data_IF_315182398503
#
_entry.id   IF_315182398503
#
_cell.length_a   1.000
_cell.length_b   1.000
_cell.length_c   1.000
_cell.angle_alpha   90.00
_cell.angle_beta   90.00
_cell.angle_gamma   90.00
#
_symmetry.space_group_name_H-M   'P 1'
#
loop_
_entity.id
_entity.type
_entity.pdbx_description
1 polymer ?
#
# COMPACT_ATOMS: atom_id res chain seq x y z
N UNK A 1 -8.55 -12.58 7.44
CA UNK A 1 -8.11 -11.89 6.84
C UNK A 1 -6.39 -11.92 6.84
N UNK A 2 -5.92 -12.27 5.40
CA UNK A 2 -4.51 -12.68 5.05
C UNK A 2 -3.75 -10.51 5.11
N UNK A 3 -2.46 -11.12 5.82
CA UNK A 3 -2.01 -9.97 5.74
C UNK A 3 -1.71 -9.09 4.54
N UNK A 4 -1.36 -7.85 4.13
CA UNK A 4 -1.00 -7.00 3.23
C UNK A 4 0.58 -7.36 3.05
N UNK A 5 1.26 -7.79 4.05
CA UNK A 5 2.88 -8.35 4.00
C UNK A 5 3.15 -9.37 2.98
N UNK A 6 3.93 -9.04 1.84
CA UNK A 6 4.21 -10.60 1.33
C UNK A 6 5.17 -10.60 1.15
N UNK A 7 6.55 -12.07 1.15
CA UNK A 7 7.65 -12.21 0.62
C UNK A 7 7.52 -12.27 -1.07
N UNK A 8 8.86 -11.39 -1.42
CA UNK A 8 9.97 -11.38 -2.56
C UNK A 8 11.37 -11.21 -2.28
N UNK A 9 11.48 -11.93 -4.01
CA UNK A 9 12.92 -11.95 -4.16
C UNK A 9 12.81 -10.32 -5.42
N UNK A 10 14.05 -10.04 -4.92
CA UNK A 10 14.71 -8.57 -5.83
C UNK A 10 16.07 -8.73 -6.47
N UNK A 11 16.51 -8.35 -7.29
CA UNK A 11 17.50 -8.29 -7.75
C UNK A 11 18.03 -7.12 -8.25
N UNK A 12 19.52 -6.76 -8.31
CA UNK A 12 20.13 -5.91 -8.80
C UNK A 12 21.14 -5.96 -9.78
N UNK A 13 20.41 -5.98 -11.27
CA UNK A 13 21.68 -6.63 -12.29
C UNK A 13 23.18 -5.79 -12.27
N UNK A 14 22.44 -3.97 -12.06
CA UNK A 14 23.43 -3.37 -12.47
C UNK A 14 24.02 -2.76 -11.13
N UNK A 15 24.02 -3.68 -10.14
CA UNK A 15 24.77 -3.13 -8.69
C UNK A 15 25.98 -3.35 -8.97
N UNK A 16 27.25 -1.96 -8.36
CA UNK A 16 28.13 -2.49 -8.42
C UNK A 16 29.40 -3.22 -7.28
N UNK A 17 29.85 -4.03 -7.61
CA UNK A 17 30.86 -4.99 -6.66
C UNK A 17 30.96 -4.78 -5.03
N UNK A 18 31.18 -3.15 -5.08
CA UNK A 18 31.81 -2.39 -3.93
C UNK A 18 30.50 -2.75 -2.89
N UNK A 19 29.13 -2.51 -3.12
CA UNK A 19 27.91 -2.71 -2.59
C UNK A 19 27.36 -4.19 -2.22
N UNK A 20 27.82 -5.10 -2.73
CA UNK A 20 27.79 -6.32 -2.59
C UNK A 20 27.89 -6.69 -0.96
N UNK A 21 28.31 -6.32 -0.27
CA UNK A 21 28.22 -6.26 1.61
C UNK A 21 26.65 -6.38 1.95
N UNK A 22 26.64 -7.05 2.64
CA UNK A 22 25.12 -7.58 3.12
C UNK A 22 24.30 -6.46 3.59
N UNK A 23 25.21 -5.63 4.54
CA UNK A 23 25.14 -4.34 5.28
C UNK A 23 24.28 -3.50 4.30
N UNK A 24 25.07 -3.33 3.02
CA UNK A 24 25.00 -2.05 2.08
C UNK A 24 23.56 -2.61 1.13
N UNK A 25 23.47 -3.70 0.83
CA UNK A 25 21.78 -3.95 0.40
C UNK A 25 21.13 -3.91 1.28
N UNK A 26 21.07 -4.48 2.80
CA UNK A 26 19.88 -4.11 3.44
C UNK A 26 19.77 -2.86 3.43
N UNK A 27 20.88 -2.13 3.93
CA UNK A 27 20.32 -0.48 3.68
C UNK A 27 19.80 -0.06 2.53
N UNK A 28 20.29 -0.33 1.34
CA UNK A 28 19.45 0.28 0.19
C UNK A 28 18.17 -0.56 0.29
N UNK A 29 17.69 -1.91 0.73
CA UNK A 29 16.49 -2.47 0.83
C UNK A 29 15.52 -1.88 1.71
N UNK A 30 16.40 -1.45 2.76
CA UNK A 30 14.59 -0.85 4.03
C UNK A 30 14.14 0.29 3.19
N UNK A 31 14.66 0.79 2.24
CA UNK A 31 13.82 2.02 1.53
C UNK A 31 12.28 0.91 0.82
N UNK A 32 12.64 0.07 0.45
CA UNK A 32 11.47 -1.05 0.27
C UNK A 32 10.60 -1.30 1.08
N UNK A 33 11.19 -2.13 1.38
CA UNK A 33 10.64 -2.93 2.59
C UNK A 33 11.36 -3.50 3.81
N UNK A 34 11.18 -4.86 4.57
CA UNK A 34 12.17 -5.42 5.57
C UNK A 34 12.71 -6.75 5.11
N UNK A 35 14.50 -6.26 4.38
CA UNK A 35 14.88 -7.68 3.99
C UNK A 35 15.25 -8.63 5.34
N UNK A 36 15.15 -9.57 4.91
CA UNK A 36 15.34 -11.18 5.47
C UNK A 36 17.25 -11.49 5.30
N UNK A 37 17.28 -11.98 3.86
CA UNK A 37 17.98 -12.66 3.67
C UNK A 37 18.91 -12.17 1.89
N UNK A 38 20.24 -12.63 2.09
CA UNK A 38 20.45 -12.63 0.96
C UNK A 38 20.71 -13.86 -0.02
N UNK A 39 20.32 -14.04 -0.95
CA UNK A 39 20.74 -14.96 -1.88
C UNK A 39 22.53 -15.88 -1.24
N UNK A 40 22.66 -17.40 -2.07
CA UNK A 40 23.79 -17.83 -1.68
C UNK A 40 25.14 -17.22 -2.38
N UNK A 41 24.57 -17.20 -3.73
CA UNK A 41 24.69 -16.29 -4.91
C UNK A 41 25.87 -15.39 -4.37
N UNK A 42 25.25 -14.25 -4.07
CA UNK A 42 25.20 -12.92 -3.33
C UNK A 42 26.52 -13.06 -1.93
N UNK A 43 26.12 -13.49 -1.48
CA UNK A 43 26.35 -14.20 -0.26
C UNK A 43 28.33 -14.97 -0.41
N UNK A 44 28.06 -15.28 -1.59
CA UNK A 44 29.23 -16.47 -1.74
C UNK A 44 30.41 -15.36 -2.84
N UNK A 45 29.47 -14.27 -2.94
CA UNK A 45 30.32 -13.44 -4.06
C UNK A 45 30.90 -14.17 -5.20
N UNK A 46 29.73 -15.02 -5.82
CA UNK A 46 29.85 -16.16 -7.07
C UNK A 46 28.96 -15.60 -8.07
N UNK A 47 28.68 -14.46 -7.77
CA UNK A 47 27.88 -13.87 -9.06
C UNK A 47 28.03 -12.33 -9.09
N UNK A 48 29.41 -11.99 -9.24
CA UNK A 48 29.52 -10.59 -9.19
C UNK A 48 28.53 -9.60 -10.16
N UNK A 49 27.80 -10.05 -11.15
CA UNK A 49 26.93 -9.45 -11.72
C UNK A 49 25.70 -9.18 -11.94
N UNK A 50 25.23 -9.53 -10.42
CA UNK A 50 23.57 -9.86 -9.59
C UNK A 50 23.78 -10.16 -8.23
N UNK A 51 23.38 -9.22 -7.43
CA UNK A 51 22.84 -9.07 -6.08
C UNK A 51 21.12 -9.52 -5.73
N UNK A 52 21.34 -10.42 -5.08
CA UNK A 52 19.49 -10.92 -4.72
C UNK A 52 19.30 -10.60 -3.23
N UNK A 53 18.38 -10.23 -2.93
CA UNK A 53 17.90 -10.29 -1.48
C UNK A 53 16.25 -10.56 -1.69
N UNK A 54 16.25 -11.27 -0.47
CA UNK A 54 14.72 -12.03 -0.02
C UNK A 54 14.07 -10.59 1.08
N UNK A 55 12.60 -9.92 0.91
CA UNK A 55 12.18 -9.05 1.91
C UNK A 55 10.91 -9.07 2.03
N UNK A 56 10.23 -8.46 3.01
CA UNK A 56 9.06 -8.40 3.57
C UNK A 56 8.35 -7.17 2.58
N UNK A 57 7.50 -6.94 1.86
CA UNK A 57 6.69 -5.40 1.62
C UNK A 57 5.84 -5.99 1.22
N UNK A 58 5.06 -4.27 1.87
CA UNK A 58 3.48 -4.40 1.96
C UNK A 58 2.94 -4.46 -0.18
N UNK A 59 1.80 -5.59 -0.22
CA UNK A 59 1.33 -5.93 -1.51
C UNK A 59 0.94 -4.77 -2.47
N UNK A 60 0.01 -3.87 -1.38
CA UNK A 60 -0.70 -2.58 -1.55
C UNK A 60 -0.34 -1.43 -1.83
N UNK A 61 0.59 -1.72 -1.56
CA UNK A 61 1.73 -0.14 -1.61
C UNK A 61 2.69 -0.25 -3.26
N UNK A 62 2.99 0.96 -3.96
CA UNK A 62 3.67 1.03 -4.89
C UNK A 62 5.04 0.65 -5.05
N UNK A 63 5.45 -0.25 -6.10
CA UNK A 63 6.63 -0.68 -5.91
C UNK A 63 7.68 -0.09 -6.53
N UNK A 64 8.42 0.17 -5.52
CA UNK A 64 9.90 1.04 -6.21
C UNK A 64 10.90 0.35 -7.21
N UNK A 65 10.80 0.74 -8.35
CA UNK A 65 11.57 0.15 -9.79
C UNK A 65 12.98 0.52 -9.50
N UNK A 66 13.64 1.75 -8.87
CA UNK A 66 14.60 2.29 -8.44
C UNK A 66 15.31 2.97 -7.67
N UNK A 67 16.74 2.81 -6.81
CA UNK A 67 17.06 3.23 -5.85
C UNK A 67 18.09 4.11 -6.00
N UNK A 68 18.93 5.07 -5.43
CA UNK A 68 19.66 5.85 -5.28
C UNK A 68 20.45 5.28 -4.51
N UNK A 69 21.99 5.12 -4.92
CA UNK A 69 23.03 4.76 -4.61
C UNK A 69 24.25 5.28 -4.37
N UNK A 70 24.95 6.43 -3.44
CA UNK A 70 25.68 7.50 -2.99
C UNK A 70 26.78 6.94 -2.98
N UNK A 71 28.06 6.80 -3.76
CA UNK A 71 29.17 6.58 -3.64
C UNK A 71 30.36 8.05 -3.19
N UNK A 72 30.68 7.99 -2.26
CA UNK A 72 31.96 9.19 -1.45
C UNK A 72 33.00 8.75 -2.31
N UNK A 73 33.86 9.51 -2.58
CA UNK A 73 35.26 9.34 -2.83
C UNK A 73 36.65 9.73 -1.67
N UNK A 74 36.84 9.42 -1.39
CA UNK A 74 38.22 9.02 -0.35
C UNK A 74 38.57 10.24 -0.28
N UNK A 75 39.03 10.95 -1.64
CA UNK A 75 39.95 11.55 -2.00
C UNK A 75 39.16 12.86 -2.04
N UNK A 76 38.30 12.79 -2.94
CA UNK A 76 38.27 14.33 -2.91
C UNK A 76 36.98 15.09 -2.35
N UNK A 77 36.13 14.20 -1.64
CA UNK A 77 34.99 14.64 -0.66
C UNK A 77 33.79 14.75 -1.45
N UNK A 78 33.66 14.63 -3.05
CA UNK A 78 33.08 14.26 -4.20
C UNK A 78 31.85 13.14 -3.57
N UNK A 79 30.58 13.12 -3.46
CA UNK A 79 29.32 12.56 -3.69
C UNK A 79 28.77 12.04 -5.09
N UNK A 80 29.37 10.92 -5.48
CA UNK A 80 28.92 10.53 -6.93
C UNK A 80 27.58 9.90 -6.29
N UNK A 81 25.94 10.23 -7.10
CA UNK A 81 25.27 9.52 -6.72
C UNK A 81 24.55 8.78 -8.22
N UNK A 82 24.18 7.17 -7.75
CA UNK A 82 23.81 6.36 -9.05
C UNK A 82 22.54 6.37 -9.22
N UNK A 83 21.54 5.91 -10.24
CA UNK A 83 20.31 4.78 -10.07
C UNK A 83 20.89 3.60 -10.46
N UNK A 84 20.39 2.99 -9.11
CA UNK A 84 20.33 1.56 -9.48
C UNK A 84 18.77 1.02 -9.89
N UNK A 85 19.12 0.03 -10.60
CA UNK A 85 17.19 -0.34 -11.29
C UNK A 85 17.15 -1.73 -9.83
N UNK A 86 15.81 -2.02 -9.75
CA UNK A 86 15.40 -2.77 -9.02
C UNK A 86 14.03 -3.91 -9.63
N UNK A 87 14.55 -5.18 -9.62
CA UNK A 87 14.09 -5.85 -10.74
C UNK A 87 13.21 -6.87 -9.40
N UNK A 88 11.71 -7.03 -9.85
CA UNK A 88 11.42 -8.13 -9.04
C UNK A 88 11.00 -9.50 -9.67
N UNK A 89 12.04 -10.85 -9.04
CA UNK A 89 11.53 -11.97 -9.56
C UNK A 89 10.11 -12.30 -9.41
N UNK A 90 9.10 -12.37 -8.59
CA UNK A 90 8.03 -12.40 -8.07
C UNK A 90 7.32 -11.88 -7.16
N UNK A 91 6.21 -11.40 -7.18
CA UNK A 91 5.38 -10.63 -6.36
C UNK A 91 3.84 -11.32 -6.43
N UNK A 92 3.73 -11.71 -4.90
CA UNK A 92 2.34 -12.35 -4.95
C UNK A 92 1.35 -11.22 -5.08
N UNK A 93 0.05 -11.74 -6.09
CA UNK A 93 -0.69 -10.23 -6.31
C UNK A 93 -1.73 -10.39 -4.83
N UNK A 94 -2.20 -10.02 -4.33
CA UNK A 94 -3.17 -9.19 -2.93
C UNK A 94 -4.44 -8.56 -4.14
N UNK A 95 -5.27 -9.42 -3.63
CA UNK A 95 -6.90 -8.66 -3.67
C UNK A 95 -7.55 -8.07 -2.85
N UNK A 96 -7.72 -6.58 -2.98
CA UNK A 96 -8.09 -5.87 -2.24
C UNK A 96 -9.57 -6.10 -1.14
N UNK A 97 -10.61 -7.02 -2.49
CA UNK A 97 -11.78 -7.14 -2.92
C UNK A 97 -11.94 -8.36 -1.43
N UNK A 98 -11.47 -9.24 -1.64
CA UNK A 98 -11.23 -10.36 -0.68
C UNK A 98 -9.80 -10.62 0.60
N UNK A 99 -9.12 -9.27 0.66
CA UNK A 99 -8.51 -9.83 1.49
C UNK A 99 -7.19 -10.83 1.39
N UNK A 100 -6.95 -11.34 0.59
CA UNK A 100 -6.47 -12.72 0.46
C UNK A 100 -5.13 -12.34 -0.78
N UNK A 101 -4.01 -13.16 -0.58
CA UNK A 101 -3.00 -13.78 -1.60
C UNK A 101 -2.93 -14.22 -2.04
N UNK A 102 -2.68 -14.55 -3.38
CA UNK A 102 -1.96 -15.29 -4.28
C UNK A 102 -2.88 -15.08 -5.47
N UNK A 103 -4.19 -14.45 -5.80
CA UNK A 103 -4.86 -14.85 -6.87
C UNK A 103 -5.02 -13.39 -7.64
N UNK A 104 -5.46 -13.44 -9.07
CA UNK A 104 -6.00 -12.30 -9.70
C UNK A 104 -7.35 -11.66 -9.14
N UNK A 105 -8.09 -10.62 -9.22
CA UNK A 105 -8.88 -9.92 -8.50
C UNK A 105 -10.21 -11.01 -9.18
N UNK A 106 -9.98 -10.86 -10.59
CA UNK A 106 -11.16 -11.78 -11.44
C UNK A 106 -11.24 -13.24 -11.37
N UNK A 107 -10.43 -13.73 -10.50
CA UNK A 107 -10.50 -15.23 -9.80
C UNK A 107 -10.87 -15.63 -8.47
N UNK A 108 -10.75 -14.18 -7.78
CA UNK A 108 -11.13 -14.20 -6.41
C UNK A 108 -12.66 -14.90 -6.16
N UNK A 109 -13.39 -14.33 -6.01
CA UNK A 109 -14.84 -14.48 -6.44
C UNK A 109 -15.30 -16.16 -6.93
N UNK A 110 -14.60 -16.68 -7.81
CA UNK A 110 -14.76 -17.59 -8.64
C UNK A 110 -14.35 -18.96 -7.40
N UNK A 111 -13.18 -18.30 -6.70
CA UNK A 111 -12.93 -19.79 -5.93
C UNK A 111 -13.22 -19.66 -4.55
N UNK A 112 -13.59 -18.43 -4.11
CA UNK A 112 -14.31 -17.81 -3.02
C UNK A 112 -15.58 -17.42 -3.09
N UNK A 113 -16.69 -17.96 -3.19
CA UNK A 113 -17.91 -17.57 -3.29
C UNK A 113 -18.59 -16.70 -1.99
N UNK A 114 -18.42 -17.48 -1.01
CA UNK A 114 -18.84 -16.98 0.50
C UNK A 114 -18.38 -15.51 1.03
N UNK A 115 -17.17 -15.00 0.33
CA UNK A 115 -16.74 -13.69 0.14
C UNK A 115 -17.72 -12.67 0.09
N UNK A 116 -18.29 -13.07 -1.47
CA UNK A 116 -19.48 -12.49 -2.32
C UNK A 116 -20.43 -12.38 -1.44
N UNK A 117 -21.63 -12.83 -0.42
CA UNK A 117 -22.20 -13.07 0.16
C UNK A 117 -22.26 -11.69 1.14
N UNK A 118 -20.46 -12.31 1.84
CA UNK A 118 -20.57 -11.51 2.92
C UNK A 118 -20.49 -9.78 2.42
N UNK A 119 -19.95 -9.50 1.17
CA UNK A 119 -19.87 -8.14 1.29
C UNK A 119 -21.32 -7.40 0.82
N UNK A 120 -22.58 -8.49 -0.06
CA UNK A 120 -23.68 -7.82 -0.36
C UNK A 120 -23.99 -6.97 1.21
N UNK A 121 -24.06 -8.52 1.89
CA UNK A 121 -24.57 -8.08 3.18
C UNK A 121 -24.21 -6.87 4.08
N UNK A 122 -22.92 -6.64 3.63
CA UNK A 122 -22.18 -4.94 4.44
C UNK A 122 -22.56 -4.07 4.22
N UNK A 123 -22.44 -4.21 2.59
CA UNK A 123 -23.30 -2.90 1.58
C UNK A 123 -24.40 -2.65 1.92
N UNK A 124 -25.68 -3.48 1.63
CA UNK A 124 -26.97 -3.52 2.33
C UNK A 124 -27.14 -3.46 3.76
N UNK A 125 -25.92 -3.19 4.62
CA UNK A 125 -26.14 -2.35 6.16
C UNK A 125 -25.55 -1.20 6.09
N UNK A 126 -24.67 -0.85 5.25
CA UNK A 126 -24.08 -0.06 5.36
C UNK A 126 -24.82 1.29 3.96
N UNK A 127 -25.59 1.00 3.29
CA UNK A 127 -26.81 1.61 2.36
C UNK A 127 -28.29 1.60 3.80
N UNK A 128 -28.25 1.32 4.06
CA UNK A 128 -29.76 1.43 5.38
C UNK A 128 -29.59 2.36 6.36
N UNK A 129 -27.95 2.27 6.92
CA UNK A 129 -27.15 3.19 7.78
C UNK A 129 -27.23 4.64 7.22
N UNK A 130 -27.02 4.62 6.20
CA UNK A 130 -27.08 5.79 5.50
C UNK A 130 -28.03 6.47 5.15
N UNK A 131 -29.24 5.78 4.62
CA UNK A 131 -30.93 6.28 4.69
C UNK A 131 -31.13 6.84 5.85
N UNK A 132 -31.06 5.86 6.93
CA UNK A 132 -31.42 6.37 8.39
C UNK A 132 -31.04 7.54 8.70
N UNK A 133 -29.78 7.71 8.72
CA UNK A 133 -28.86 8.96 9.06
C UNK A 133 -29.46 10.18 8.11
N UNK A 134 -29.88 10.19 6.62
CA UNK A 134 -30.49 11.10 6.00
C UNK A 134 -31.64 11.59 6.04
N UNK A 135 -32.68 10.36 6.52
CA UNK A 135 -34.03 10.48 6.87
C UNK A 135 -34.26 11.48 8.63
N UNK A 136 -33.01 11.12 9.37
CA UNK A 136 -32.96 11.94 10.96
C UNK A 136 -32.47 13.23 10.75
N UNK A 137 -31.79 13.72 9.06
CA UNK A 137 -30.79 14.85 9.01
C UNK A 137 -32.56 15.55 8.48
N UNK A 138 -33.01 15.14 7.44
CA UNK A 138 -34.33 15.54 6.98
C UNK A 138 -35.35 15.82 8.36
N UNK A 139 -35.66 15.20 8.80
CA UNK A 139 -36.35 15.54 10.08
C UNK A 139 -36.09 16.13 11.01
N UNK A 140 -35.26 16.35 11.33
CA UNK A 140 -34.28 18.00 12.18
C UNK A 140 -34.57 18.80 11.32
N UNK A 141 -34.70 19.72 9.89
CA UNK A 141 -34.97 20.73 9.29
C UNK A 141 -36.35 21.02 9.06
N UNK A 142 -37.00 20.27 9.41
CA UNK A 142 -38.69 20.30 9.62
C UNK A 142 -39.15 21.47 10.83
N UNK A 143 -38.15 20.99 12.24
CA UNK A 143 -38.83 21.33 13.04
C UNK A 143 -38.07 23.25 13.62
N UNK A 144 -37.08 23.46 12.34
CA UNK A 144 -36.35 24.57 12.38
C UNK A 144 -37.27 25.84 11.92
N UNK A 145 -38.33 25.83 11.00
CA UNK A 145 -39.43 26.57 10.41
C UNK A 145 -40.61 26.65 11.12
N UNK A 146 -40.67 27.41 12.44
CA UNK A 146 -41.68 28.17 13.10
C UNK A 146 -42.10 29.40 12.43
N UNK A 147 -42.87 29.83 11.96
CA UNK A 147 -43.09 31.13 11.67
C UNK A 147 -43.86 31.67 12.44
N UNK A 148 -43.37 32.99 13.02
CA UNK A 148 -43.84 33.98 13.78
C UNK A 148 -44.60 35.36 12.98
N UNK A 149 -46.13 34.75 12.60
CA UNK A 149 -47.16 35.63 12.07
C UNK A 149 -47.64 36.51 13.34
N UNK A 150 -47.03 37.77 13.87
CA UNK A 150 -47.54 38.82 14.62
C UNK A 150 -48.40 39.73 13.92
N UNK A 151 -49.51 40.04 13.39
CA UNK A 151 -50.74 40.92 13.44
C UNK A 151 -50.24 42.34 13.67
N UNK A 152 -50.26 43.34 12.34
CA UNK A 152 -50.60 44.62 12.85
C UNK A 152 -52.04 44.77 13.45
N UNK A 153 -52.31 45.54 14.34
CA UNK A 153 -53.29 46.79 14.53
C UNK A 153 -53.96 47.46 15.75
N UNK A 154 -53.25 48.70 16.05
CA UNK A 154 -54.67 49.46 16.61
C UNK A 154 -54.84 49.48 18.56
N UNK A 155 -54.33 51.14 18.55
CA UNK A 155 -54.94 51.91 19.04
C UNK A 155 -55.90 51.84 20.87
N UNK A 156 -55.49 52.91 21.49
CA UNK A 156 -56.05 53.63 22.66
C UNK A 156 -55.35 53.51 24.32
N UNK A 157 -55.65 53.87 25.40
CA UNK A 157 -55.75 55.37 25.38
C UNK A 157 -54.75 56.62 25.71
#
# INVERSE_FOLDING_TARGET
METTIGVAWISFPDLPPNFFAKEAIFSMVNAIGKPLTVDMATKNQARPSCARVKIEVDLTAKLIQKIRSNEEDDNTDEVKSKWVKVQYDYMPKYCKECCLQGDDEHNCWTIHPELYEAKNEEDQLNEEKKNVIMGAAEHRKILASGKIVGNKQNRQE
#
